data_IF_481662686879
#
_entry.id   IF_481662686879
#
_cell.length_a   1.000
_cell.length_b   1.000
_cell.length_c   1.000
_cell.angle_alpha   90.00
_cell.angle_beta   90.00
_cell.angle_gamma   90.00
#
_symmetry.space_group_name_H-M   'P 1'
#
loop_
_entity.id
_entity.type
_entity.pdbx_description
1 polymer ?
#
# COMPACT_ATOMS: atom_id res chain seq x y z
N UNK A 1 20.22 13.31 10.79
CA UNK A 1 19.21 13.42 9.78
C UNK A 1 17.95 13.70 10.50
N UNK A 2 17.31 13.60 11.87
CA UNK A 2 15.79 14.26 12.05
C UNK A 2 15.66 15.65 12.08
N UNK A 3 16.90 16.09 12.24
CA UNK A 3 17.01 17.67 12.59
C UNK A 3 16.68 18.57 11.18
N UNK A 4 17.24 17.70 9.64
CA UNK A 4 17.12 18.54 8.88
C UNK A 4 16.10 18.67 8.24
N UNK A 5 14.65 17.96 8.03
CA UNK A 5 13.10 17.49 8.02
C UNK A 5 12.58 18.66 8.98
N UNK A 6 12.78 18.72 10.33
CA UNK A 6 11.99 19.50 10.93
C UNK A 6 12.50 21.35 10.68
N UNK A 7 13.37 21.33 9.79
CA UNK A 7 14.27 22.82 9.71
C UNK A 7 13.35 23.10 8.07
N UNK A 8 13.61 21.96 7.33
CA UNK A 8 12.99 22.38 6.06
C UNK A 8 11.52 22.88 6.27
N UNK A 9 10.43 21.71 6.84
CA UNK A 9 9.28 22.28 6.79
C UNK A 9 9.11 23.76 8.14
N UNK A 10 9.75 23.73 8.63
CA UNK A 10 9.35 25.27 9.88
C UNK A 10 10.17 26.43 8.28
N UNK A 11 11.10 26.04 8.25
CA UNK A 11 11.75 26.95 7.51
C UNK A 11 11.22 28.01 6.12
N UNK A 12 10.79 27.10 5.24
CA UNK A 12 9.55 27.00 4.29
C UNK A 12 8.43 27.38 4.37
N UNK A 13 7.64 27.47 5.59
CA UNK A 13 6.37 27.72 5.86
C UNK A 13 7.01 29.22 6.59
N UNK A 14 8.17 29.90 7.20
CA UNK A 14 8.50 31.00 7.51
C UNK A 14 8.44 32.19 6.28
N UNK A 15 8.52 31.99 5.30
CA UNK A 15 9.15 32.89 3.88
C UNK A 15 7.46 33.16 3.16
N UNK A 16 6.84 32.38 2.89
CA UNK A 16 5.63 32.36 2.28
C UNK A 16 4.57 33.19 3.24
N UNK A 17 4.98 33.64 4.32
CA UNK A 17 3.42 34.16 5.18
C UNK A 17 3.54 35.87 4.83
N UNK A 18 4.52 36.43 4.02
CA UNK A 18 4.49 38.22 4.02
C UNK A 18 3.69 37.96 2.77
N UNK A 19 3.20 38.11 1.67
CA UNK A 19 2.11 38.33 0.66
C UNK A 19 0.83 38.19 0.73
N UNK A 20 0.19 38.26 1.76
CA UNK A 20 -1.16 38.05 1.60
C UNK A 20 -2.12 38.65 2.70
N UNK A 21 -3.14 39.80 2.21
CA UNK A 21 -3.71 40.90 2.99
C UNK A 21 -4.29 40.74 4.38
N UNK A 22 -4.25 41.68 4.95
CA UNK A 22 -4.49 41.80 6.60
C UNK A 22 -5.33 41.50 7.86
N UNK A 23 -6.69 40.72 6.96
CA UNK A 23 -7.55 40.46 8.07
C UNK A 23 -7.59 38.85 7.69
N UNK A 24 -7.63 37.92 7.13
CA UNK A 24 -7.12 36.74 6.81
C UNK A 24 -5.92 36.68 7.43
N UNK A 25 -5.07 37.23 7.73
CA UNK A 25 -3.72 36.99 8.40
C UNK A 25 -3.69 36.64 9.89
N UNK A 26 -4.45 37.59 10.52
CA UNK A 26 -4.63 36.94 12.01
C UNK A 26 -4.81 35.48 12.33
N UNK A 27 -6.08 35.25 11.96
CA UNK A 27 -6.53 33.49 12.36
C UNK A 27 -5.64 32.87 11.51
N UNK A 28 -4.74 32.64 10.60
CA UNK A 28 -4.10 31.71 9.67
C UNK A 28 -2.69 32.13 10.79
N UNK A 29 -2.12 33.01 11.45
CA UNK A 29 -1.09 33.17 12.27
C UNK A 29 -1.50 32.23 13.78
N UNK A 30 -2.42 32.70 14.13
CA UNK A 30 -3.17 31.66 15.12
C UNK A 30 -2.68 30.08 14.74
N UNK A 31 -3.58 29.49 14.01
CA UNK A 31 -3.58 28.75 13.27
C UNK A 31 -1.83 27.98 13.20
N UNK A 32 -1.46 28.62 12.09
CA UNK A 32 0.38 28.22 12.23
C UNK A 32 1.08 28.15 13.10
N UNK A 33 0.74 29.21 14.40
CA UNK A 33 1.11 29.11 16.05
C UNK A 33 1.29 27.69 16.45
N UNK A 34 -0.40 27.50 16.27
CA UNK A 34 -0.70 26.12 17.45
C UNK A 34 -0.43 24.75 16.29
N UNK A 35 -0.61 24.74 14.80
CA UNK A 35 -0.01 23.67 14.10
C UNK A 35 1.74 23.73 14.82
N UNK A 36 2.44 24.72 14.57
CA UNK A 36 3.99 24.27 15.01
C UNK A 36 3.98 23.75 16.51
N UNK A 37 3.23 24.29 17.28
CA UNK A 37 2.86 23.58 18.79
C UNK A 37 2.41 22.27 19.17
N UNK A 38 1.85 21.88 17.98
CA UNK A 38 1.06 20.51 17.97
C UNK A 38 2.34 19.44 17.09
N UNK A 39 3.24 19.87 16.53
CA UNK A 39 4.19 19.19 15.80
C UNK A 39 5.31 19.13 17.16
N UNK A 40 5.76 20.14 17.01
CA UNK A 40 6.93 20.17 18.51
C UNK A 40 5.99 19.25 19.82
N UNK A 41 4.84 19.11 20.02
CA UNK A 41 4.55 17.64 20.81
C UNK A 41 4.07 16.75 20.38
N UNK A 42 4.71 16.58 19.08
CA UNK A 42 4.33 15.12 18.99
C UNK A 42 2.88 14.84 18.65
N UNK A 43 2.07 15.71 18.82
CA UNK A 43 0.55 15.15 18.95
C UNK A 43 0.23 15.64 17.13
N UNK A 44 0.41 14.85 16.97
CA UNK A 44 0.18 14.80 15.00
C UNK A 44 -1.17 14.87 14.69
N UNK A 45 -2.36 13.73 15.87
CA UNK A 45 -3.59 13.70 15.40
C UNK A 45 -4.54 14.92 15.23
N UNK A 46 -3.83 16.07 16.76
CA UNK A 46 -4.20 17.40 16.94
C UNK A 46 -3.82 18.16 15.45
N UNK A 47 -2.42 18.33 15.01
CA UNK A 47 -2.31 18.61 13.56
C UNK A 47 -2.59 18.17 12.66
N UNK A 48 -3.60 17.36 12.27
CA UNK A 48 -3.96 16.94 11.26
C UNK A 48 -5.66 17.65 11.35
N UNK A 49 -6.53 17.46 12.01
CA UNK A 49 -7.66 18.18 12.77
C UNK A 49 -7.61 19.75 12.70
N UNK A 50 -6.12 20.33 12.77
CA UNK A 50 -6.40 21.91 13.15
C UNK A 50 -6.45 21.93 11.31
N UNK A 51 -5.62 21.02 10.60
CA UNK A 51 -5.44 21.89 9.15
C UNK A 51 -6.24 21.21 8.38
N UNK A 52 -7.39 20.24 8.64
CA UNK A 52 -8.55 19.91 8.23
C UNK A 52 -9.64 20.80 8.31
N UNK A 53 -9.57 21.57 9.95
CA UNK A 53 -10.38 22.54 9.46
C UNK A 53 -9.83 23.96 8.93
N UNK A 54 -9.22 23.70 8.95
CA UNK A 54 -8.36 25.36 8.01
C UNK A 54 -8.54 25.05 6.48
N UNK A 55 -8.45 24.25 6.01
CA UNK A 55 -8.45 23.52 4.50
C UNK A 55 -10.01 23.51 4.64
N UNK A 56 -10.90 23.33 5.16
CA UNK A 56 -12.59 23.52 5.15
C UNK A 56 -12.86 24.86 4.95
N UNK A 57 -12.57 25.90 4.96
CA UNK A 57 -12.53 27.52 4.30
C UNK A 57 -12.16 27.44 3.40
N UNK A 58 -12.85 27.90 2.35
CA UNK A 58 -12.46 27.98 0.82
C UNK A 58 -11.79 28.92 0.36
N UNK A 59 -11.14 30.09 1.31
CA UNK A 59 -10.00 31.28 1.31
C UNK A 59 -8.80 30.49 1.68
N UNK A 60 -9.05 29.25 2.10
CA UNK A 60 -7.82 29.01 2.84
C UNK A 60 -6.92 28.22 2.27
N UNK A 61 -7.71 27.53 0.90
CA UNK A 61 -7.53 26.18 0.28
C UNK A 61 -6.34 26.29 -0.53
N UNK A 62 -5.07 26.53 -0.12
CA UNK A 62 -3.73 26.86 -0.56
C UNK A 62 -3.03 25.33 -0.66
N UNK A 63 -2.10 25.26 -1.73
CA UNK A 63 -1.26 24.34 -1.99
C UNK A 63 -0.51 24.34 -0.34
N UNK A 64 0.09 25.54 0.07
CA UNK A 64 0.59 25.32 0.78
C UNK A 64 -0.40 24.60 2.41
N UNK A 65 -1.26 24.84 2.49
CA UNK A 65 -2.39 24.27 3.71
C UNK A 65 -2.38 22.61 3.85
N UNK A 66 -2.24 22.58 2.18
CA UNK A 66 -1.76 20.88 1.72
C UNK A 66 -1.21 20.10 1.86
N UNK A 67 0.02 21.28 2.03
CA UNK A 67 1.44 20.41 2.21
C UNK A 67 2.09 19.99 4.11
N UNK A 68 1.20 21.32 4.46
CA UNK A 68 1.26 20.79 6.04
C UNK A 68 0.84 19.75 6.45
N UNK A 69 -0.65 19.39 5.72
CA UNK A 69 -1.32 18.38 6.45
C UNK A 69 -0.69 17.56 6.25
N UNK A 70 -0.53 16.75 5.19
CA UNK A 70 0.19 15.66 4.50
C UNK A 70 1.48 15.51 5.26
N UNK A 71 2.54 16.61 5.75
CA UNK A 71 3.75 16.02 6.18
C UNK A 71 3.09 16.28 7.92
N UNK A 72 1.90 16.48 8.45
CA UNK A 72 1.67 15.58 9.70
C UNK A 72 1.32 14.29 9.77
N UNK A 73 0.24 14.38 8.45
CA UNK A 73 0.09 12.59 8.18
C UNK A 73 1.28 11.74 8.31
N UNK A 74 2.14 12.01 7.30
CA UNK A 74 3.13 11.32 7.18
C UNK A 74 4.39 11.19 8.35
N UNK A 75 4.22 12.11 9.35
CA UNK A 75 4.61 12.42 10.56
C UNK A 75 3.96 11.20 11.58
N UNK A 76 2.90 11.34 11.79
CA UNK A 76 2.17 10.13 12.36
C UNK A 76 2.47 9.08 11.76
N UNK A 77 2.80 8.45 10.78
CA UNK A 77 2.99 6.96 10.11
C UNK A 77 4.50 6.78 10.70
N UNK A 78 5.32 7.79 10.45
CA UNK A 78 7.01 7.90 11.36
C UNK A 78 6.88 7.22 12.66
N UNK A 79 5.77 7.43 13.33
CA UNK A 79 6.16 7.05 14.67
C UNK A 79 5.85 5.71 15.14
N UNK A 80 4.68 4.80 14.10
CA UNK A 80 4.20 3.65 14.43
C UNK A 80 4.88 2.24 13.85
N UNK A 81 5.60 1.65 14.35
CA UNK A 81 6.22 0.51 14.17
C UNK A 81 5.34 -0.31 13.24
N UNK A 82 4.61 -0.86 14.25
CA UNK A 82 2.85 -1.60 13.88
C UNK A 82 1.56 -0.70 12.96
N UNK A 83 1.17 -1.89 12.14
CA UNK A 83 0.38 -0.86 11.63
C UNK A 83 -0.61 -1.57 11.84
N UNK A 84 -1.42 -2.20 12.17
CA UNK A 84 -2.93 -3.11 12.63
C UNK A 84 -4.00 -2.70 11.54
N UNK A 85 -4.55 -4.08 11.49
CA UNK A 85 -5.95 -4.04 10.32
C UNK A 85 -7.16 -3.06 11.32
N UNK A 86 -6.97 -3.39 12.36
CA UNK A 86 -7.98 -2.34 13.16
C UNK A 86 -7.52 -0.70 12.39
N UNK A 87 -6.44 -0.36 12.81
CA UNK A 87 -5.94 1.47 12.52
C UNK A 87 -6.06 1.26 11.03
N UNK A 88 -5.82 0.48 10.00
CA UNK A 88 -6.31 0.76 8.82
C UNK A 88 -7.40 0.67 8.09
N UNK A 89 -8.30 0.05 9.06
CA UNK A 89 -9.86 0.48 8.31
C UNK A 89 -10.63 1.76 9.06
N UNK A 90 -9.79 2.31 10.05
CA UNK A 90 -10.15 3.54 11.02
C UNK A 90 -9.80 4.56 10.04
N UNK A 91 -8.55 4.29 9.59
CA UNK A 91 -8.34 5.31 8.55
C UNK A 91 -8.36 5.40 7.16
N UNK A 92 -9.06 4.01 6.87
CA UNK A 92 -9.68 3.73 5.18
C UNK A 92 -10.90 4.57 5.57
N UNK A 93 -11.02 4.47 6.47
CA UNK A 93 -13.07 5.15 6.71
C UNK A 93 -12.82 6.52 6.85
N UNK A 94 -11.83 6.77 7.74
CA UNK A 94 -11.69 8.59 7.52
C UNK A 94 -11.42 9.09 6.24
N UNK A 95 -10.40 8.30 5.51
CA UNK A 95 -10.64 8.76 3.84
C UNK A 95 -11.39 8.90 3.14
N UNK A 96 -12.17 7.63 3.00
CA UNK A 96 -13.56 7.63 2.10
C UNK A 96 -14.58 8.57 2.51
N UNK A 97 -14.67 9.01 4.40
CA UNK A 97 -15.56 10.41 4.53
C UNK A 97 -14.76 11.55 4.29
N UNK A 98 -13.59 11.28 4.18
CA UNK A 98 -12.95 13.03 4.12
C UNK A 98 -13.04 13.44 2.02
N UNK A 99 -13.04 11.68 1.41
CA UNK A 99 -13.32 11.90 0.16
C UNK A 99 -14.34 11.34 -0.63
N UNK A 100 -15.28 11.33 -0.55
CA UNK A 100 -16.53 10.08 -1.05
C UNK A 100 -16.35 10.37 -2.34
N UNK A 101 -16.39 11.78 -3.34
CA UNK A 101 -16.14 11.77 -4.79
C UNK A 101 -14.75 11.10 -5.35
N UNK A 102 -13.50 10.57 -4.53
CA UNK A 102 -13.02 9.99 -5.09
C UNK A 102 -12.12 8.13 -4.66
N UNK A 103 -12.83 8.30 -3.28
CA UNK A 103 -12.42 7.05 -2.57
C UNK A 103 -13.96 6.27 -2.15
N UNK A 104 -13.92 5.40 -2.10
CA UNK A 104 -15.11 4.52 -1.95
C UNK A 104 -14.48 2.83 -1.34
N UNK A 105 -15.05 2.30 -0.35
CA UNK A 105 -15.04 1.41 0.45
C UNK A 105 -15.68 0.11 0.10
N UNK A 106 -15.77 -1.19 -0.09
CA UNK A 106 -16.52 -2.08 0.40
C UNK A 106 -16.12 -3.28 1.27
N UNK A 107 -16.51 -3.92 2.17
CA UNK A 107 -16.30 -5.09 2.86
C UNK A 107 -16.33 -6.35 2.30
N UNK A 108 -15.58 -7.65 1.74
CA UNK A 108 -15.69 -8.34 1.00
C UNK A 108 -16.63 -9.26 2.08
N UNK A 109 -17.70 -10.15 1.65
CA UNK A 109 -18.70 -11.14 2.35
C UNK A 109 -18.00 -12.37 3.07
N UNK A 110 -16.67 -12.85 2.07
CA UNK A 110 -16.36 -13.25 3.21
C UNK A 110 -15.12 -13.08 4.43
N UNK A 111 -14.96 -14.09 4.99
CA UNK A 111 -13.97 -13.64 6.34
C UNK A 111 -12.72 -14.96 6.71
N UNK A 112 -11.59 -14.20 7.12
CA UNK A 112 -10.69 -14.42 6.91
C UNK A 112 -10.61 -15.79 8.39
N UNK A 113 -9.89 -16.76 8.62
CA UNK A 113 -10.22 -17.59 9.91
C UNK A 113 -10.24 -17.02 11.16
N UNK A 114 -9.65 -15.67 11.55
CA UNK A 114 -10.11 -15.13 12.28
C UNK A 114 -11.29 -14.25 12.85
N UNK A 115 -12.08 -14.15 11.23
CA UNK A 115 -13.00 -13.15 11.00
C UNK A 115 -13.11 -11.72 10.43
N UNK A 116 -12.47 -11.59 10.06
CA UNK A 116 -11.83 -10.07 9.71
C UNK A 116 -12.43 -10.11 7.96
N UNK A 117 -13.73 -9.54 7.97
CA UNK A 117 -13.54 -8.24 6.63
C UNK A 117 -12.66 -8.21 5.80
N UNK A 118 -12.02 -8.21 4.73
CA UNK A 118 -11.21 -7.52 3.78
C UNK A 118 -11.98 -6.71 2.88
N UNK A 119 -11.38 -5.17 3.08
CA UNK A 119 -11.88 -3.85 2.46
C UNK A 119 -11.30 -3.92 0.66
N UNK A 120 -12.30 -3.88 -0.31
CA UNK A 120 -11.80 -3.52 -1.74
C UNK A 120 -11.89 -2.13 -1.66
N UNK A 121 -11.09 -1.68 -2.07
CA UNK A 121 -10.88 0.40 -1.90
C UNK A 121 -11.05 -0.02 -3.34
N UNK A 122 -11.63 1.23 -3.74
CA UNK A 122 -11.82 2.16 -4.99
C UNK A 122 -11.19 3.62 -4.90
N UNK A 123 -10.03 3.30 -5.82
CA UNK A 123 -9.95 5.19 -5.88
C UNK A 123 -9.88 5.84 -7.30
N UNK A 124 -10.66 6.75 -7.41
CA UNK A 124 -11.06 7.00 -9.04
C UNK A 124 -12.74 6.63 -9.18
N UNK A 125 -13.07 6.42 -10.61
CA UNK A 125 -14.15 6.42 -11.02
C UNK A 125 -14.20 4.77 -11.19
N UNK A 126 -15.18 4.74 -11.09
CA UNK A 126 -15.35 2.82 -11.21
C UNK A 126 -15.80 2.25 -12.21
N UNK A 127 -16.23 3.55 -12.96
CA UNK A 127 -17.10 3.16 -14.32
C UNK A 127 -15.98 3.37 -15.02
N UNK A 128 -14.18 3.76 -15.01
CA UNK A 128 -13.36 4.50 -16.00
C UNK A 128 -12.93 3.08 -17.00
N UNK A 129 -12.69 3.33 -17.98
CA UNK A 129 -12.41 1.97 -19.41
C UNK A 129 -10.82 1.61 -18.49
N UNK A 130 -9.98 2.07 -17.70
CA UNK A 130 -8.89 1.51 -18.01
C UNK A 130 -8.90 1.02 -15.82
N UNK A 131 -8.28 0.27 -15.37
CA UNK A 131 -7.93 -0.75 -14.17
C UNK A 131 -6.73 -0.64 -13.42
N UNK A 132 -6.28 -0.42 -12.49
CA UNK A 132 -4.80 -0.95 -12.36
C UNK A 132 -5.51 -1.58 -10.62
N UNK A 133 -5.02 -2.84 -10.54
CA UNK A 133 -5.31 -3.61 -9.16
C UNK A 133 -3.77 -3.73 -8.17
N UNK A 134 -3.94 -3.24 -6.78
CA UNK A 134 -3.29 -2.89 -6.30
C UNK A 134 -3.56 -3.92 -4.69
N UNK A 135 -2.41 -4.86 -5.20
CA UNK A 135 -2.52 -5.89 -3.46
C UNK A 135 -1.34 -4.82 -2.80
N UNK A 136 -1.34 -5.24 -1.08
CA UNK A 136 -0.27 -4.77 -0.11
C UNK A 136 -0.77 -6.16 0.71
N UNK A 137 0.69 -6.60 1.19
CA UNK A 137 1.05 -7.28 2.48
C UNK A 137 -0.06 -8.61 2.44
N UNK A 138 0.46 -9.51 1.26
CA UNK A 138 0.10 -10.82 1.21
C UNK A 138 0.44 -11.50 1.85
N UNK A 139 2.00 -11.23 2.53
CA UNK A 139 3.09 -11.88 2.93
C UNK A 139 3.26 -10.95 4.51
N UNK A 140 2.61 -11.78 5.66
CA UNK A 140 2.37 -11.16 7.45
C UNK A 140 3.29 -10.27 7.38
N UNK A 141 4.44 -10.39 7.59
CA UNK A 141 5.72 -9.05 7.91
C UNK A 141 5.60 -7.97 7.33
N UNK A 142 5.11 -8.19 6.36
CA UNK A 142 5.39 -6.78 5.50
C UNK A 142 4.23 -5.59 5.38
N UNK A 143 3.74 -5.70 6.76
CA UNK A 143 2.68 -4.65 6.65
C UNK A 143 2.89 -3.09 6.50
N UNK A 144 4.20 -2.86 6.25
CA UNK A 144 5.00 -1.41 5.59
C UNK A 144 4.49 -1.07 4.61
N UNK A 145 4.03 -2.79 3.63
CA UNK A 145 3.66 -2.47 1.94
C UNK A 145 2.35 -1.91 1.89
N UNK A 146 1.38 -2.03 3.11
CA UNK A 146 -0.44 -1.43 3.98
C UNK A 146 0.54 -0.08 4.25
N UNK A 147 1.65 0.11 4.89
CA UNK A 147 1.49 1.60 5.32
C UNK A 147 1.56 2.68 3.93
N UNK A 148 2.42 2.35 3.38
CA UNK A 148 2.94 3.09 1.72
C UNK A 148 1.42 3.45 0.96
N UNK A 149 0.46 2.35 1.11
CA UNK A 149 -0.40 1.72 0.16
C UNK A 149 -1.41 2.85 0.85
N UNK A 150 -2.12 2.89 2.20
CA UNK A 150 -2.85 3.70 2.70
C UNK A 150 -2.27 5.03 2.71
N UNK A 151 -1.00 5.16 2.73
CA UNK A 151 -0.41 6.56 2.76
C UNK A 151 -0.62 7.15 1.38
N UNK A 152 -0.07 6.48 0.40
CA UNK A 152 -0.60 7.10 -1.01
C UNK A 152 -2.18 6.91 -1.61
N UNK A 153 -3.45 6.40 -0.64
CA UNK A 153 -4.74 6.49 -1.33
C UNK A 153 -4.67 7.53 -1.14
N UNK A 154 -4.37 8.07 0.63
CA UNK A 154 -4.68 9.58 0.94
C UNK A 154 -3.81 10.51 -0.21
N UNK A 155 -2.82 9.93 0.24
CA UNK A 155 -2.31 11.34 -0.77
C UNK A 155 -3.19 11.97 -2.38
N UNK A 156 -3.34 10.77 -2.44
CA UNK A 156 -3.94 10.71 -4.25
C UNK A 156 -5.45 11.61 -4.14
N UNK A 157 -5.97 11.07 -3.17
CA UNK A 157 -7.27 11.81 -2.86
C UNK A 157 -7.37 13.00 -2.28
N UNK A 158 -6.27 13.75 -1.90
CA UNK A 158 -6.21 14.69 -1.66
C UNK A 158 -5.58 16.06 -2.88
N UNK A 159 -4.64 15.27 -3.43
CA UNK A 159 -4.83 16.10 -4.62
C UNK A 159 -6.34 16.13 -5.40
N UNK A 160 -6.68 15.17 -6.08
CA UNK A 160 -8.05 14.88 -6.09
C UNK A 160 -9.00 16.31 -5.81
N UNK A 161 -8.88 15.96 -4.62
CA UNK A 161 -10.18 17.19 -3.52
C UNK A 161 -9.94 18.65 -4.00
N UNK A 162 -8.16 19.26 -4.43
CA UNK A 162 -7.88 20.11 -4.65
C UNK A 162 -7.83 20.74 -5.43
N UNK A 163 -8.31 19.80 -6.90
CA UNK A 163 -8.33 20.15 -8.50
C UNK A 163 -7.11 21.09 -8.50
N UNK A 164 -6.15 21.76 -8.32
CA UNK A 164 -5.59 22.19 -8.80
C UNK A 164 -3.49 21.44 -8.85
N UNK A 165 -3.66 20.25 -8.53
CA UNK A 165 -2.76 19.58 -8.56
C UNK A 165 -2.34 18.66 -10.14
N UNK A 166 -1.47 19.55 -10.79
CA UNK A 166 -1.15 19.11 -12.12
C UNK A 166 0.52 18.17 -11.51
N UNK A 167 0.21 17.29 -12.05
CA UNK A 167 1.54 16.27 -12.44
C UNK A 167 2.28 16.09 -14.37
N UNK A 168 3.02 16.34 -14.33
CA UNK A 168 3.60 16.10 -15.98
C UNK A 168 2.25 16.83 -16.90
N UNK A 169 1.46 18.46 -16.32
CA UNK A 169 0.65 18.89 -17.07
C UNK A 169 -0.85 18.04 -17.28
N UNK A 170 -1.22 17.38 -16.25
CA UNK A 170 -2.63 16.35 -16.22
C UNK A 170 -2.94 17.11 -14.84
N UNK A 171 -4.02 17.03 -14.32
CA UNK A 171 -4.50 17.16 -13.30
C UNK A 171 -4.92 15.79 -12.63
N UNK A 172 -4.39 15.43 -11.47
CA UNK A 172 -4.60 14.02 -10.84
C UNK A 172 -6.12 13.61 -10.89
N UNK A 173 -7.59 14.53 -11.01
CA UNK A 173 -8.65 14.43 -10.77
C UNK A 173 -9.50 13.74 -12.05
N UNK A 174 -8.11 14.55 -13.59
CA UNK A 174 -9.01 13.80 -14.73
C UNK A 174 -8.12 13.35 -14.37
N UNK A 175 -7.13 12.28 -14.36
CA UNK A 175 -6.43 11.26 -14.37
C UNK A 175 -7.25 10.47 -13.87
N UNK A 176 -7.76 10.28 -12.83
CA UNK A 176 -8.56 9.46 -11.89
C UNK A 176 -9.99 9.25 -12.26
N UNK A 177 -10.27 10.57 -13.70
CA UNK A 177 -12.02 10.12 -14.05
C UNK A 177 -11.87 8.66 -15.23
N UNK A 178 -10.40 8.47 -15.71
CA UNK A 178 -10.14 7.83 -16.79
C UNK A 178 -9.50 6.43 -16.08
N UNK A 179 -8.54 6.40 -15.36
CA UNK A 179 -7.97 5.38 -14.71
C UNK A 179 -8.54 5.32 -13.09
N UNK A 180 -9.20 3.69 -12.73
CA UNK A 180 -9.07 3.33 -11.30
C UNK A 180 -8.61 2.31 -10.58
N UNK A 181 -8.03 2.60 -10.08
CA UNK A 181 -7.14 2.28 -9.17
C UNK A 181 -7.92 1.02 -8.05
N UNK A 182 -7.83 0.01 -8.14
CA UNK A 182 -8.95 -0.93 -7.22
C UNK A 182 -8.25 -1.51 -6.38
N UNK A 183 -7.89 -1.46 -5.07
CA UNK A 183 -7.13 -1.87 -4.15
C UNK A 183 -7.48 -2.58 -2.81
N UNK A 184 -6.09 -3.61 -2.50
CA UNK A 184 -6.22 -4.34 -1.09
C UNK A 184 -5.24 -4.04 -0.57
N UNK A 185 -5.40 -3.07 0.97
CA UNK A 185 -4.21 -2.53 0.73
C UNK A 185 -3.65 -3.09 2.19
N UNK A 186 -4.32 -4.54 2.82
CA UNK A 186 -3.30 -5.71 3.71
C UNK A 186 -4.56 -6.79 3.48
N UNK A 187 -4.24 -8.08 2.53
CA UNK A 187 -4.54 -8.99 2.09
C UNK A 187 -4.45 -10.15 3.07
N UNK A 188 -3.54 -10.08 4.06
CA UNK A 188 -3.00 -11.00 5.22
C UNK A 188 -3.12 -10.53 6.56
N UNK A 189 -4.29 -10.17 7.11
CA UNK A 189 -4.48 -8.99 7.72
C UNK A 189 -4.55 -10.23 9.67
N UNK A 190 -4.64 -11.70 9.59
CA UNK A 190 -4.48 -12.73 10.43
C UNK A 190 -3.05 -12.99 10.41
N UNK A 191 -2.48 -12.83 9.25
CA UNK A 191 -0.81 -13.05 9.85
C UNK A 191 -0.07 -11.96 10.00
N UNK A 192 -0.49 -10.84 10.04
CA UNK A 192 -0.19 -9.45 10.17
C UNK A 192 -0.55 -9.63 12.19
N UNK A 193 -1.82 -9.96 12.48
CA UNK A 193 -1.70 -9.71 14.05
C UNK A 193 -0.58 -10.38 14.42
N UNK A 194 -0.72 -11.97 14.01
CA UNK A 194 0.87 -12.84 14.36
C UNK A 194 2.12 -12.18 14.05
N UNK A 195 2.12 -11.81 13.22
CA UNK A 195 3.62 -11.55 13.28
C UNK A 195 4.20 -9.87 14.11
N UNK A 196 3.11 -9.12 14.39
CA UNK A 196 2.95 -7.77 15.32
C UNK A 196 2.89 -8.80 16.68
N UNK A 197 2.27 -9.73 17.40
CA UNK A 197 2.03 -9.84 18.57
C UNK A 197 2.47 -11.14 18.58
N UNK A 198 2.57 -11.98 18.25
CA UNK A 198 3.09 -13.86 18.24
C UNK A 198 2.09 -14.38 18.81
N UNK A 199 2.23 -15.37 19.67
CA UNK A 199 1.15 -15.94 20.67
C UNK A 199 0.49 -15.04 21.42
N UNK A 200 0.59 -13.86 21.63
CA UNK A 200 -0.09 -12.84 22.70
C UNK A 200 -0.96 -12.44 21.74
N UNK A 201 -1.17 -12.42 20.50
CA UNK A 201 -1.83 -11.36 19.53
C UNK A 201 -3.90 -12.25 19.65
N UNK A 202 -4.64 -11.51 19.24
CA UNK A 202 -6.14 -11.98 19.04
C UNK A 202 -6.12 -12.98 18.63
N UNK A 203 -5.87 -13.86 18.71
CA UNK A 203 -6.20 -15.48 17.90
C UNK A 203 -6.64 -16.55 18.22
N UNK A 204 -7.69 -17.49 17.61
CA UNK A 204 -8.12 -19.05 18.48
C UNK A 204 -7.11 -19.34 19.12
N UNK A 205 -7.30 -20.17 20.38
CA UNK A 205 -6.32 -20.92 20.98
C UNK A 205 -5.67 -21.74 20.31
N UNK A 206 -6.22 -22.95 19.13
CA UNK A 206 -5.94 -23.56 18.08
C UNK A 206 -4.54 -22.91 17.39
N UNK A 207 -4.75 -21.38 16.97
CA UNK A 207 -3.36 -20.63 16.68
C UNK A 207 -2.72 -20.07 17.37
N UNK A 208 -2.58 -19.59 18.45
CA UNK A 208 -1.94 -19.53 19.54
C UNK A 208 -1.28 -20.97 20.29
N UNK A 209 -1.46 -22.04 19.73
CA UNK A 209 -0.84 -23.05 20.24
C UNK A 209 0.21 -23.61 19.27
N UNK A 210 -0.23 -23.62 17.62
CA UNK A 210 0.50 -23.65 16.54
C UNK A 210 1.20 -22.78 16.40
N UNK A 211 1.19 -21.36 17.00
CA UNK A 211 2.64 -20.07 16.97
C UNK A 211 3.26 -20.70 18.27
N UNK A 212 2.90 -20.63 19.30
CA UNK A 212 4.07 -20.80 20.52
C UNK A 212 4.49 -22.35 19.94
N UNK A 213 4.28 -23.12 19.53
CA UNK A 213 5.03 -24.53 19.29
C UNK A 213 6.23 -23.70 18.19
N UNK A 214 5.81 -23.33 17.09
CA UNK A 214 6.70 -22.69 16.36
C UNK A 214 7.89 -21.93 16.94
N UNK A 215 7.22 -21.01 17.75
CA UNK A 215 8.20 -19.78 18.35
C UNK A 215 9.10 -20.93 19.23
N UNK A 216 8.81 -21.55 20.41
CA UNK A 216 9.57 -22.71 21.01
C UNK A 216 10.28 -23.34 20.65
N UNK A 217 10.33 -24.37 18.94
CA UNK A 217 11.06 -24.51 17.45
C UNK A 217 12.11 -23.47 17.81
N UNK A 218 12.35 -22.23 17.69
CA UNK A 218 13.43 -21.48 17.60
C UNK A 218 12.81 -20.35 16.31
N UNK A 219 11.70 -20.37 15.42
CA UNK A 219 11.48 -19.34 14.58
C UNK A 219 10.64 -18.43 15.22
N UNK A 220 11.12 -17.16 15.24
CA UNK A 220 10.35 -16.06 15.69
C UNK A 220 8.91 -15.78 14.50
N UNK A 221 7.99 -15.14 15.49
CA UNK A 221 6.80 -14.75 14.86
C UNK A 221 6.91 -13.37 13.98
N UNK A 222 8.12 -12.46 14.27
CA UNK A 222 8.00 -11.61 13.13
C UNK A 222 9.00 -12.20 11.78
N UNK A 223 8.74 -13.46 11.53
CA UNK A 223 9.70 -13.59 10.43
C UNK A 223 8.41 -14.28 9.54
N UNK A 224 7.12 -14.54 10.24
CA UNK A 224 6.16 -15.25 9.12
C UNK A 224 5.50 -14.72 8.03
N UNK A 225 5.55 -15.54 7.21
CA UNK A 225 4.93 -15.08 5.84
C UNK A 225 2.98 -15.15 6.13
N UNK A 226 2.65 -16.33 6.03
CA UNK A 226 1.57 -16.86 6.37
C UNK A 226 0.66 -16.72 6.92
N UNK A 227 -0.50 -16.97 6.82
CA UNK A 227 -2.04 -16.22 7.35
C UNK A 227 -2.11 -17.25 8.19
N UNK A 228 -2.81 -17.22 9.33
CA UNK A 228 -3.48 -17.99 10.30
C UNK A 228 -3.81 -19.61 10.47
N UNK A 229 -3.94 -19.53 8.91
CA UNK A 229 -4.07 -20.79 8.68
C UNK A 229 -2.88 -22.17 8.42
N UNK A 230 -1.53 -20.78 8.46
CA UNK A 230 -0.15 -21.57 8.50
C UNK A 230 -0.09 -21.47 6.68
N UNK A 231 -0.77 -20.92 5.77
CA UNK A 231 -0.76 -21.04 4.58
C UNK A 231 0.22 -19.94 3.89
N UNK A 232 1.44 -19.92 3.26
CA UNK A 232 1.74 -18.88 2.79
C UNK A 232 0.58 -18.53 1.61
N UNK A 233 0.05 -17.51 1.71
CA UNK A 233 -0.70 -17.19 0.70
C UNK A 233 0.05 -17.12 -0.71
N UNK A 234 1.09 -16.27 -1.07
CA UNK A 234 1.87 -16.06 -2.25
C UNK A 234 2.21 -17.74 -2.88
N UNK A 235 1.80 -18.43 -2.36
CA UNK A 235 2.03 -19.66 -2.45
C UNK A 235 0.70 -20.68 -3.03
N UNK A 236 -0.55 -19.87 -2.77
CA UNK A 236 -1.45 -20.53 -2.87
C UNK A 236 -2.45 -20.11 -4.19
N UNK A 237 -1.71 -20.25 -5.12
CA UNK A 237 -2.25 -19.49 -6.92
C UNK A 237 -2.67 -20.42 -7.29
N UNK A 238 -2.89 -20.57 -8.59
CA UNK A 238 -3.55 -22.21 -9.39
C UNK A 238 -2.10 -22.27 -9.91
N UNK A 239 -1.80 -20.98 -10.72
CA UNK A 239 -0.69 -21.46 -11.75
C UNK A 239 0.56 -21.96 -11.22
N UNK A 240 1.46 -23.33 -11.27
CA UNK A 240 2.45 -23.53 -10.60
C UNK A 240 2.34 -24.00 -9.25
N UNK A 241 1.26 -23.70 -8.96
CA UNK A 241 0.88 -24.47 -7.20
C UNK A 241 1.53 -25.98 -6.78
N UNK A 242 1.97 -26.81 -7.68
CA UNK A 242 2.47 -28.18 -7.68
C UNK A 242 4.12 -27.96 -8.62
N UNK A 243 4.84 -26.98 -8.27
CA UNK A 243 5.35 -26.82 -8.95
C UNK A 243 6.95 -26.87 -8.18
N UNK A 244 7.68 -28.07 -8.92
CA UNK A 244 8.55 -28.93 -7.90
C UNK A 244 10.15 -28.32 -7.81
N UNK A 245 10.01 -27.03 -8.12
CA UNK A 245 11.14 -26.26 -8.40
C UNK A 245 11.33 -25.37 -7.06
N UNK A 246 10.30 -25.31 -5.89
CA UNK A 246 10.77 -24.60 -4.95
C UNK A 246 11.69 -25.73 -4.12
N UNK A 247 12.56 -25.40 -3.84
CA UNK A 247 13.11 -27.28 -2.68
C UNK A 247 12.94 -26.57 -1.35
N UNK A 248 12.31 -24.96 -1.44
CA UNK A 248 11.98 -24.66 0.31
C UNK A 248 10.33 -24.99 0.50
N UNK A 249 9.69 -25.51 -0.67
CA UNK A 249 7.82 -26.19 -0.33
C UNK A 249 7.96 -26.48 0.63
N UNK A 250 6.92 -26.22 1.77
CA UNK A 250 6.79 -27.15 2.97
C UNK A 250 5.40 -28.03 2.55
N UNK A 251 5.30 -29.13 3.33
CA UNK A 251 4.19 -30.10 3.20
C UNK A 251 2.92 -30.06 4.34
N UNK A 252 3.16 -29.04 5.52
CA UNK A 252 2.54 -29.07 6.67
C UNK A 252 2.65 -27.31 6.69
N UNK A 253 1.03 -26.87 7.08
CA UNK A 253 1.49 -25.89 8.23
C UNK A 253 2.56 -25.39 8.61
N UNK A 254 2.90 -24.06 8.15
CA UNK A 254 4.13 -23.74 8.55
C UNK A 254 4.13 -22.02 8.32
N UNK A 255 5.44 -21.14 8.89
CA UNK A 255 5.40 -19.96 9.00
C UNK A 255 5.65 -19.09 7.73
N UNK A 256 5.76 -19.80 6.45
CA UNK A 256 6.28 -19.90 5.19
C UNK A 256 6.33 -21.28 4.55
N UNK A 257 6.11 -20.83 2.91
CA UNK A 257 6.45 -21.54 2.00
C UNK A 257 5.52 -22.99 2.12
N UNK A 258 4.59 -23.10 3.20
CA UNK A 258 3.08 -24.28 2.66
C UNK A 258 2.18 -23.10 1.92
N UNK A 259 1.92 -23.80 0.62
CA UNK A 259 0.79 -23.75 -0.23
C UNK A 259 -0.62 -23.96 0.21
N UNK A 260 -0.97 -24.55 1.30
CA UNK A 260 -2.15 -25.08 1.13
C UNK A 260 -1.97 -26.50 0.68
N UNK A 261 -3.01 -27.17 0.74
CA UNK A 261 -3.40 -28.69 0.45
C UNK A 261 -4.40 -28.55 -1.11
N UNK A 262 -4.84 -27.42 -1.64
CA UNK A 262 -5.81 -27.52 -2.86
C UNK A 262 -5.18 -25.48 -3.01
N UNK A 263 -4.95 -25.67 -4.44
CA UNK A 263 -5.12 -24.12 -4.75
C UNK A 263 -6.05 -23.49 -4.31
N UNK A 264 -5.58 -22.02 -3.76
CA UNK A 264 -6.98 -20.95 -3.66
C UNK A 264 -8.00 -21.32 -2.64
N UNK A 265 -7.62 -22.13 -1.62
CA UNK A 265 -7.75 -22.62 -0.34
C UNK A 265 -8.35 -21.71 0.37
N UNK A 266 -7.74 -20.87 0.66
CA UNK A 266 -7.47 -19.70 1.31
C UNK A 266 -8.83 -18.48 1.00
N UNK A 267 -9.72 -18.18 2.49
CA UNK A 267 -10.26 -16.74 1.77
C UNK A 267 -9.56 -15.98 1.35
N UNK A 268 -8.36 -15.57 1.88
CA UNK A 268 -7.31 -14.48 1.02
C UNK A 268 -7.51 -14.44 -0.66
N UNK A 269 -6.79 -15.65 -1.01
CA UNK A 269 -6.88 -15.90 -2.08
C UNK A 269 -7.97 -16.19 -2.97
N UNK A 270 -8.54 -16.36 -2.45
CA UNK A 270 -9.96 -15.97 -2.80
C UNK A 270 -10.70 -14.99 -3.31
N UNK A 271 -10.69 -13.86 -2.24
CA UNK A 271 -10.61 -12.74 -2.77
C UNK A 271 -10.35 -12.08 -3.64
N UNK A 272 -8.62 -12.08 -3.81
CA UNK A 272 -7.86 -11.65 -4.86
C UNK A 272 -8.46 -12.24 -6.21
N UNK A 273 -8.59 -13.30 -6.73
CA UNK A 273 -9.05 -13.96 -7.50
C UNK A 273 -10.54 -13.16 -7.65
N UNK A 274 -11.44 -12.88 -6.92
CA UNK A 274 -12.78 -12.46 -7.19
C UNK A 274 -12.24 -10.78 -7.72
N UNK A 275 -11.83 -10.50 -6.95
CA UNK A 275 -11.38 -9.04 -7.60
C UNK A 275 -11.28 -8.73 -8.87
N UNK A 276 -9.99 -9.88 -8.98
CA UNK A 276 -9.56 -9.87 -10.61
C UNK A 276 -10.13 -9.99 -11.63
N UNK A 277 -11.35 -10.49 -11.25
CA UNK A 277 -12.38 -10.66 -12.26
C UNK A 277 -13.71 -9.71 -12.51
N UNK A 278 -13.27 -8.57 -11.55
CA UNK A 278 -14.58 -7.11 -11.69
C UNK A 278 -14.32 -6.87 -13.15
N UNK A 279 -13.10 -6.22 -13.93
CA UNK A 279 -12.91 -6.06 -14.41
C UNK A 279 -11.77 -6.30 -15.67
N UNK A 280 -11.67 -5.90 -16.58
CA UNK A 280 -10.51 -5.86 -17.16
C UNK A 280 -9.18 -4.83 -16.93
N UNK A 281 -8.14 -5.29 -16.59
CA UNK A 281 -7.30 -4.42 -15.93
C UNK A 281 -6.49 -4.39 -16.69
N UNK A 282 -5.63 -3.29 -17.00
CA UNK A 282 -4.16 -2.89 -17.61
C UNK A 282 -2.76 -4.16 -16.92
N UNK A 283 -3.11 -3.37 -15.55
CA UNK A 283 -1.83 -3.77 -14.76
C UNK A 283 -2.50 -4.25 -13.06
N UNK A 284 -1.24 -5.55 -12.55
CA UNK A 284 -1.36 -5.82 -11.45
C UNK A 284 0.08 -5.46 -10.32
N UNK A 285 -0.14 -3.93 -9.85
CA UNK A 285 0.65 -3.50 -8.84
C UNK A 285 1.14 -4.49 -7.46
N UNK A 286 2.09 -4.93 -7.37
CA UNK A 286 2.11 -5.88 -5.80
C UNK A 286 3.10 -5.31 -5.08
N UNK A 287 2.59 -4.64 -3.52
CA UNK A 287 3.73 -4.37 -2.62
C UNK A 287 4.00 -5.20 -1.90
N UNK A 288 5.26 -5.88 -2.22
CA UNK A 288 6.18 -6.79 -0.82
C UNK A 288 7.56 -5.66 -0.07
N UNK A 289 8.01 -6.36 0.55
CA UNK A 289 9.32 -6.10 1.33
C UNK A 289 10.07 -7.57 1.49
N UNK A 290 10.93 -7.55 1.09
CA UNK A 290 12.05 -6.17 1.34
C UNK A 290 13.37 -6.41 0.17
N UNK A 291 14.28 -5.53 0.12
CA UNK A 291 15.36 -5.81 -0.88
C UNK A 291 15.27 -4.21 -1.62
N UNK A 292 14.33 -3.78 -1.83
CA UNK A 292 14.56 -2.73 -2.35
C UNK A 292 14.36 -2.75 -4.07
N UNK A 293 13.94 -3.68 -4.62
CA UNK A 293 14.02 -4.26 -6.23
C UNK A 293 12.84 -4.28 -6.68
N UNK A 294 12.84 -4.66 -7.93
CA UNK A 294 11.22 -4.36 -8.95
C UNK A 294 11.66 -6.41 -9.18
N UNK A 295 10.24 -6.93 -9.49
CA UNK A 295 10.23 -8.13 -10.33
C UNK A 295 9.41 -7.54 -11.40
N UNK A 296 9.26 -7.87 -12.44
CA UNK A 296 8.67 -7.96 -13.36
C UNK A 296 8.41 -9.49 -14.37
N UNK A 297 7.20 -9.69 -14.52
CA UNK A 297 6.98 -11.12 -15.98
C UNK A 297 7.42 -11.95 -15.37
N UNK A 298 7.28 -13.26 -15.88
CA UNK A 298 7.66 -14.56 -15.59
C UNK A 298 7.58 -15.07 -17.01
N UNK A 299 8.54 -16.66 -16.77
CA UNK A 299 9.07 -17.17 -17.90
C UNK A 299 7.79 -18.04 -18.83
N UNK A 300 6.95 -17.84 -18.42
CA UNK A 300 5.87 -18.60 -18.65
C UNK A 300 4.50 -17.82 -19.66
N UNK A 301 4.50 -16.55 -19.06
CA UNK A 301 3.72 -15.52 -19.53
C UNK A 301 4.05 -15.07 -21.23
N UNK A 302 3.24 -14.83 -22.08
CA UNK A 302 3.40 -13.64 -23.17
C UNK A 302 3.95 -12.67 -23.60
N UNK A 303 4.94 -12.46 -24.40
CA UNK A 303 6.10 -12.14 -24.98
C UNK A 303 5.69 -10.87 -24.72
N UNK A 304 4.76 -10.11 -25.13
CA UNK A 304 3.96 -9.00 -25.15
C UNK A 304 3.12 -8.79 -23.33
N UNK A 305 3.13 -9.29 -23.20
CA UNK A 305 2.83 -9.36 -21.63
C UNK A 305 4.06 -8.77 -20.50
N UNK A 306 5.10 -10.16 -20.81
CA UNK A 306 6.42 -9.33 -20.39
C UNK A 306 7.23 -8.13 -20.56
N UNK A 307 6.81 -7.71 -21.80
CA UNK A 307 7.16 -6.55 -22.61
C UNK A 307 6.57 -5.31 -21.52
N UNK A 308 5.43 -5.36 -21.55
CA UNK A 308 4.31 -4.26 -20.97
C UNK A 308 4.81 -4.55 -19.18
N UNK A 309 4.80 -5.51 -18.74
CA UNK A 309 5.70 -5.26 -17.36
C UNK A 309 7.40 -5.16 -16.89
N UNK A 310 8.03 -4.97 -17.80
CA UNK A 310 8.83 -4.45 -17.99
C UNK A 310 9.07 -3.01 -18.29
N UNK A 311 7.87 -2.64 -19.28
CA UNK A 311 7.97 -1.22 -19.44
C UNK A 311 7.62 -0.14 -18.31
N UNK A 312 6.42 -0.59 -17.02
CA UNK A 312 5.45 -0.37 -16.32
C UNK A 312 6.95 -0.42 -15.30
N UNK A 313 7.79 -1.46 -15.37
CA UNK A 313 8.87 -1.46 -13.80
C UNK A 313 10.25 -0.29 -14.18
N UNK A 314 10.25 -0.06 -15.41
CA UNK A 314 11.22 1.04 -15.66
C UNK A 314 10.61 2.39 -14.79
N UNK A 315 9.17 2.24 -15.28
CA UNK A 315 8.69 4.16 -14.76
C UNK A 315 9.02 3.28 -12.89
N UNK A 316 8.31 2.84 -12.82
CA UNK A 316 8.88 3.02 -10.77
C UNK A 316 10.21 2.93 -10.99
N UNK A 317 11.64 2.03 -11.91
CA UNK A 317 12.46 2.30 -11.41
C UNK A 317 12.88 3.79 -11.75
N UNK A 318 12.14 4.04 -12.66
CA UNK A 318 12.57 5.51 -12.96
C UNK A 318 12.56 6.84 -11.15
N UNK A 319 11.99 6.24 -10.77
CA UNK A 319 11.59 6.99 -8.92
C UNK A 319 12.37 6.46 -8.53
N UNK A 320 12.47 5.02 -7.99
CA UNK A 320 12.82 4.20 -7.09
C UNK A 320 14.58 4.35 -6.68
N UNK A 321 14.81 4.03 -8.25
CA UNK A 321 16.07 3.36 -8.40
C UNK A 321 16.37 1.84 -7.75
N UNK A 322 15.14 1.46 -7.66
CA UNK A 322 15.50 0.14 -7.55
C UNK A 322 15.59 -0.85 -8.38
N UNK A 323 16.71 -1.95 -8.82
CA UNK A 323 16.99 -2.85 -9.73
C UNK A 323 16.11 -3.89 -10.05
N UNK A 324 16.23 -3.94 -11.21
CA UNK A 324 14.85 -4.96 -12.05
C UNK A 324 15.29 -6.34 -12.17
N UNK A 325 14.57 -6.98 -11.96
CA UNK A 325 14.17 -8.70 -11.93
C UNK A 325 13.36 -8.96 -12.77
N UNK A 326 14.06 -9.75 -14.24
CA UNK A 326 12.67 -10.27 -14.98
C UNK A 326 12.66 -11.33 -14.87
N UNK A 327 12.10 -12.44 -16.23
CA UNK A 327 11.34 -13.31 -15.94
C UNK A 327 11.97 -14.78 -15.48
N UNK A 328 13.26 -14.61 -15.73
CA UNK A 328 14.43 -15.47 -15.08
C UNK A 328 14.97 -15.96 -14.04
N UNK A 329 14.66 -14.58 -13.54
CA UNK A 329 15.39 -14.12 -12.27
C UNK A 329 14.59 -14.98 -10.79
N UNK A 330 13.45 -15.76 -10.84
CA UNK A 330 12.68 -16.58 -9.56
C UNK A 330 11.64 -16.73 -10.07
N UNK A 331 12.16 -18.21 -10.65
CA UNK A 331 10.39 -18.93 -10.70
C UNK A 331 10.54 -19.89 -9.31
N UNK A 332 8.74 -19.18 -8.85
CA UNK A 332 8.33 -19.27 -7.67
C UNK A 332 7.34 -20.89 -7.76
N UNK A 333 6.48 -20.21 -8.65
CA UNK A 333 5.08 -21.05 -8.63
C UNK A 333 4.08 -21.04 -7.47
N UNK A 334 2.81 -20.76 -7.88
CA UNK A 334 1.71 -20.25 -7.15
C UNK A 334 1.64 -18.86 -6.81
N UNK A 335 2.52 -18.37 -7.41
CA UNK A 335 2.54 -16.58 -6.75
C UNK A 335 1.55 -16.17 -7.76
N UNK A 336 0.59 -15.09 -6.87
CA UNK A 336 -0.19 -14.19 -7.88
C UNK A 336 0.27 -13.39 -8.87
N UNK A 337 1.84 -12.80 -8.98
CA UNK A 337 2.16 -12.39 -10.18
C UNK A 337 1.96 -12.91 -11.21
N UNK A 338 2.51 -15.00 -10.88
CA UNK A 338 2.89 -15.55 -12.23
C UNK A 338 1.06 -16.23 -12.79
N UNK A 339 -0.19 -15.80 -11.89
CA UNK A 339 -1.09 -16.30 -12.10
C UNK A 339 -2.15 -15.58 -13.14
N UNK A 340 -1.82 -14.15 -12.56
CA UNK A 340 -2.38 -12.92 -13.65
C UNK A 340 -1.50 -12.64 -14.93
N UNK A 341 -0.34 -13.22 -15.24
CA UNK A 341 0.37 -12.83 -15.84
C UNK A 341 -0.02 -14.08 -17.24
N UNK A 342 -0.21 -15.43 -16.73
CA UNK A 342 -0.61 -16.71 -17.69
C UNK A 342 -2.07 -16.64 -18.14
N UNK A 343 -2.76 -16.37 -16.67
CA UNK A 343 -3.76 -16.39 -17.14
C UNK A 343 -5.00 -15.73 -17.31
N UNK A 344 -4.64 -14.31 -17.18
CA UNK A 344 -5.41 -13.03 -17.60
C UNK A 344 -4.86 -12.74 -18.87
N UNK A 345 -3.55 -12.93 -18.60
CA UNK A 345 -2.24 -12.23 -20.04
C UNK A 345 -2.04 -10.61 -19.29
N UNK A 346 -2.16 -10.12 -18.41
CA UNK A 346 -2.19 -8.61 -17.92
C UNK A 346 -1.06 -8.64 -17.21
N UNK A 347 -0.30 -8.08 -17.60
CA UNK A 347 1.36 -7.43 -17.01
C UNK A 347 0.94 -7.02 -15.40
N UNK A 348 2.13 -8.12 -14.36
CA UNK A 348 2.38 -7.75 -13.16
C UNK A 348 3.31 -7.22 -12.99
N UNK A 349 3.41 -6.39 -11.72
CA UNK A 349 4.49 -5.47 -10.91
C UNK A 349 4.88 -5.81 -9.83
N UNK A 350 5.93 -6.15 -9.25
CA UNK A 350 6.14 -6.70 -7.67
C UNK A 350 7.06 -6.12 -7.16
N UNK A 351 7.29 -5.24 -6.33
CA UNK A 351 7.94 -3.90 -6.14
C UNK A 351 8.49 -4.52 -4.46
N UNK A 352 9.07 -4.63 -4.13
CA UNK A 352 10.08 -5.55 -2.95
C UNK A 352 10.41 -3.81 -2.22
N UNK A 353 10.02 -3.53 -0.89
CA UNK A 353 10.10 -2.28 -0.46
C UNK A 353 11.37 -2.34 0.54
N UNK A 354 12.14 -1.29 0.80
CA UNK A 354 12.79 -1.47 2.12
C UNK A 354 13.79 -2.49 1.97
N UNK A 355 14.46 -2.32 3.28
CA UNK A 355 16.01 -3.21 3.36
C UNK A 355 16.60 -4.20 3.75
N UNK A 356 14.85 -4.67 4.77
CA UNK A 356 14.77 -5.88 5.52
C UNK A 356 13.06 -6.29 6.08
N UNK A 357 13.07 -7.21 6.83
CA UNK A 357 11.39 -7.86 7.02
C UNK A 357 11.75 -7.64 8.55
N UNK A 358 11.24 -7.44 9.48
CA UNK A 358 9.78 -6.42 9.00
C UNK A 358 10.91 -4.91 8.80
N UNK A 359 10.34 -3.97 7.80
CA UNK A 359 10.96 -2.91 7.36
C UNK A 359 11.04 -1.91 8.61
N UNK A 360 11.91 -1.12 8.42
CA UNK A 360 11.74 -0.58 10.10
C UNK A 360 11.41 1.06 9.37
N UNK A 361 10.48 1.27 10.68
CA UNK A 361 9.15 2.55 10.01
C UNK A 361 10.23 3.36 10.05
N UNK A 362 11.51 4.26 10.25
CA UNK A 362 12.30 4.88 10.07
C UNK A 362 12.70 5.34 8.03
N UNK A 363 12.56 4.19 7.68
CA UNK A 363 12.27 4.01 6.30
C UNK A 363 11.30 4.34 5.44
N UNK A 364 10.15 4.68 6.74
CA UNK A 364 8.84 5.03 6.06
C UNK A 364 8.86 5.87 5.11
N UNK A 365 9.98 7.37 5.51
CA UNK A 365 9.43 8.37 4.38
C UNK A 365 10.22 8.40 3.36
N UNK A 366 11.08 7.69 3.48
CA UNK A 366 12.27 7.74 1.91
C UNK A 366 11.84 6.75 0.90
N UNK A 367 10.77 5.92 1.39
CA UNK A 367 10.26 4.96 0.75
C UNK A 367 8.91 6.25 0.04
N UNK A 368 8.01 6.37 0.69
CA UNK A 368 7.05 7.31 0.71
C UNK A 368 7.29 8.09 -0.81
N UNK A 369 8.79 9.21 -0.56
CA UNK A 369 8.97 10.41 -1.16
C UNK A 369 9.56 9.58 -2.47
N UNK A 370 9.63 7.92 -2.53
CA UNK A 370 10.09 7.45 -3.98
C UNK A 370 9.19 7.23 -4.94
N UNK A 371 7.82 6.68 -3.79
CA UNK A 371 6.83 6.31 -4.49
C UNK A 371 5.51 7.23 -5.07
N UNK A 372 5.59 8.27 -4.35
CA UNK A 372 4.48 9.34 -4.49
C UNK A 372 3.78 9.56 -5.58
N UNK A 373 5.18 9.45 -6.58
CA UNK A 373 4.26 10.16 -8.21
C UNK A 373 4.05 8.20 -8.83
N UNK A 374 3.98 7.24 -8.21
CA UNK A 374 4.52 6.34 -9.56
C UNK A 374 3.21 5.93 -9.86
N UNK A 375 1.89 6.27 -8.97
CA UNK A 375 0.75 5.71 -9.26
C UNK A 375 0.35 6.61 -10.53
N UNK A 376 0.45 7.94 -10.51
CA UNK A 376 0.20 8.84 -11.60
C UNK A 376 1.20 8.40 -12.73
N UNK A 377 2.38 8.34 -13.08
CA UNK A 377 3.28 7.66 -14.04
C UNK A 377 2.69 6.83 -14.42
N UNK A 378 1.86 5.70 -14.14
CA UNK A 378 1.37 3.97 -14.67
C UNK A 378 0.31 4.66 -15.18
N UNK A 379 -0.38 5.65 -14.33
CA UNK A 379 -1.86 5.81 -14.86
C UNK A 379 -1.82 6.55 -16.55
N UNK A 380 -0.93 7.43 -16.34
CA UNK A 380 -0.84 7.86 -18.21
C UNK A 380 -0.28 7.24 -18.85
N UNK A 381 1.44 5.98 -18.23
CA UNK A 381 1.20 5.00 -19.49
C UNK A 381 0.25 4.20 -19.79
N UNK A 382 -1.14 3.80 -18.77
CA UNK A 382 -2.13 3.52 -19.07
C UNK A 382 -2.82 3.40 -20.34
N UNK A 383 -3.27 4.83 -20.19
CA UNK A 383 -3.60 5.71 -21.68
C UNK A 383 -2.93 6.30 -22.93
N UNK A 384 -1.72 5.92 -22.39
CA UNK A 384 -0.22 5.91 -23.65
C UNK A 384 -0.59 5.10 -24.42
N UNK A 385 -0.69 4.07 -23.75
CA UNK A 385 -0.72 2.09 -24.05
C UNK A 385 -1.95 1.81 -24.28
N UNK A 386 -3.26 2.45 -24.91
CA UNK A 386 -4.83 1.46 -23.98
C UNK A 386 -4.71 0.13 -25.24
#
# INVERSE_FOLDING_TARGET
>A
MKQRYHRFGILTCLLLFLLTGNIVAQTNEENQQTYTKLMKQKNYGDAIRLMDKVLKDKESKTAKNYYKRTAAYAAIDTDHQHYTFSEMLTDLDSIAKRYPDFVSYELDSATTLLGHRLPVVTLGNRSARHHIMVQATMHAREYMATQLTMALLEHYAQMCYQDICEYKGQRISNLLQQVCFVIIPMVNPDGVEIAQNGSNGQLTDEVKQWVRQTEDNGTSHTKIKANANGVDINRNFGNGFNNPFTSSRKTHRSFNFYSGLLPYSEPESQLMLRVSQRYDYDLFLNYHTSGNIIYYGCQNAKKYVNKLAHDYAKLIHCHTNYPLYGPDSAPAGGTWADDVEIIYQCPSVTVELGSTNPVPISEFPTIFEKHKNVWADLAIEVLDNP
#
